data_IF_214468737788
#
_entry.id   IF_214468737788
#
_cell.length_a   1.000
_cell.length_b   1.000
_cell.length_c   1.000
_cell.angle_alpha   90.00
_cell.angle_beta   90.00
_cell.angle_gamma   90.00
#
_symmetry.space_group_name_H-M   'P 1'
#
loop_
_entity.id
_entity.type
_entity.pdbx_description
1 polymer ?
#
# COMPACT_ATOMS: atom_id res chain seq x y z
N UNK A 1 -26.51 19.06 -3.93
CA UNK A 1 -26.09 18.36 -2.96
C UNK A 1 -25.53 18.63 -1.71
N UNK A 2 -26.36 18.40 -0.80
CA UNK A 2 -27.10 18.84 0.72
C UNK A 2 -25.56 18.29 1.48
N UNK A 3 -24.53 19.29 2.14
CA UNK A 3 -23.77 19.06 2.27
C UNK A 3 -24.04 19.14 4.50
N UNK A 4 -24.83 19.24 4.60
CA UNK A 4 -25.36 19.18 5.73
C UNK A 4 -24.63 18.02 6.76
N UNK A 5 -23.98 16.73 5.87
CA UNK A 5 -24.22 15.55 7.15
C UNK A 5 -22.48 15.68 6.77
N UNK A 6 -21.68 16.43 6.03
CA UNK A 6 -20.60 16.34 6.19
C UNK A 6 -19.61 18.07 6.89
N UNK A 7 -20.65 18.49 8.04
CA UNK A 7 -20.78 19.71 8.47
C UNK A 7 -20.33 19.18 10.17
N UNK A 8 -19.43 20.42 10.88
CA UNK A 8 -19.49 19.88 12.68
C UNK A 8 -19.29 18.36 12.66
N UNK A 9 -19.57 18.15 13.99
CA UNK A 9 -19.45 16.89 15.02
C UNK A 9 -19.24 15.28 14.15
N UNK A 10 -20.20 15.35 12.84
CA UNK A 10 -20.32 14.49 12.15
C UNK A 10 -19.18 14.29 11.14
N UNK A 11 -18.73 15.53 10.47
CA UNK A 11 -17.17 15.80 9.45
C UNK A 11 -15.88 15.18 10.03
N UNK A 12 -16.03 15.72 11.71
CA UNK A 12 -15.03 15.33 12.23
C UNK A 12 -14.77 13.51 12.47
N UNK A 13 -16.23 13.41 12.85
CA UNK A 13 -15.75 11.53 13.02
C UNK A 13 -15.67 10.77 12.08
N UNK A 14 -15.94 11.25 10.88
CA UNK A 14 -15.64 10.79 9.58
C UNK A 14 -14.49 10.74 9.19
N UNK A 15 -13.68 12.05 9.54
CA UNK A 15 -12.25 12.70 9.09
C UNK A 15 -11.42 11.60 9.97
N UNK A 16 -11.54 11.59 11.48
CA UNK A 16 -11.30 10.56 12.19
C UNK A 16 -11.22 9.10 11.97
N UNK A 17 -12.08 8.45 11.42
CA UNK A 17 -12.55 7.36 10.98
C UNK A 17 -11.86 7.20 9.64
N UNK A 18 -11.62 8.04 8.31
CA UNK A 18 -10.62 7.42 7.56
C UNK A 18 -8.97 7.70 8.00
N UNK A 19 -8.49 8.25 8.85
CA UNK A 19 -7.22 8.61 9.74
C UNK A 19 -7.08 7.12 10.16
N UNK A 20 -7.95 6.74 10.79
CA UNK A 20 -7.65 5.33 11.41
C UNK A 20 -7.69 4.30 10.63
N UNK A 21 -8.75 3.85 9.31
CA UNK A 21 -8.22 3.35 8.30
C UNK A 21 -7.12 3.42 7.39
N UNK A 22 -6.72 4.67 7.44
CA UNK A 22 -5.14 5.09 6.43
C UNK A 22 -4.16 4.38 7.69
N UNK A 23 -4.39 4.49 8.78
CA UNK A 23 -3.25 3.80 9.73
C UNK A 23 -3.19 2.29 9.71
N UNK A 24 -4.01 1.91 9.55
CA UNK A 24 -4.19 0.53 9.48
C UNK A 24 -3.45 -0.28 8.03
N UNK A 25 -4.39 0.87 6.70
CA UNK A 25 -3.31 0.22 5.35
C UNK A 25 -2.13 0.14 5.38
N UNK A 26 -1.43 1.40 6.18
CA UNK A 26 -0.31 1.80 6.15
C UNK A 26 0.75 0.26 7.25
N UNK A 27 -0.02 -0.08 8.23
CA UNK A 27 0.42 -0.53 9.05
C UNK A 27 0.23 -2.52 8.39
N UNK A 28 -0.93 -2.44 7.68
CA UNK A 28 -0.54 -3.59 6.88
C UNK A 28 0.48 -3.58 6.00
N UNK A 29 1.01 -2.74 4.86
CA UNK A 29 2.18 -2.53 4.10
C UNK A 29 3.10 -3.11 5.08
N UNK A 30 3.21 -2.20 6.48
CA UNK A 30 4.55 -2.30 7.16
C UNK A 30 5.02 -3.61 7.05
N UNK A 31 3.95 -4.24 7.42
CA UNK A 31 3.77 -5.68 8.14
C UNK A 31 3.84 -6.66 6.68
N UNK A 32 3.77 -6.39 5.36
CA UNK A 32 3.77 -7.43 4.58
C UNK A 32 5.28 -7.17 4.20
N UNK A 33 5.86 -5.82 3.67
CA UNK A 33 7.29 -5.37 3.53
C UNK A 33 8.21 -6.47 4.57
N UNK A 34 7.85 -6.30 6.10
CA UNK A 34 8.81 -6.56 6.81
C UNK A 34 8.66 -8.64 6.79
N UNK A 35 7.46 -8.76 6.68
CA UNK A 35 7.24 -10.65 5.71
C UNK A 35 7.98 -11.04 4.97
N UNK A 36 8.18 -9.92 3.78
CA UNK A 36 8.66 -10.28 2.82
C UNK A 36 9.99 -10.52 2.55
N UNK A 37 10.73 -9.72 3.68
CA UNK A 37 12.23 -9.65 3.77
C UNK A 37 12.55 -10.84 4.33
N UNK A 38 11.66 -12.04 5.31
CA UNK A 38 12.22 -12.58 6.24
C UNK A 38 12.31 -13.87 5.60
N UNK A 39 10.93 -13.81 4.43
CA UNK A 39 11.07 -15.14 3.96
C UNK A 39 12.24 -15.66 2.98
N UNK A 40 13.17 -16.49 3.81
CA UNK A 40 14.50 -17.11 3.23
C UNK A 40 14.47 -17.51 2.08
N UNK A 41 15.84 -17.01 1.54
CA UNK A 41 15.95 -17.89 0.00
C UNK A 41 15.13 -17.21 -1.67
N UNK A 42 14.81 -15.50 -0.78
CA UNK A 42 13.59 -15.31 -1.88
C UNK A 42 14.87 -14.24 -3.16
N UNK A 43 14.55 -14.07 -4.07
CA UNK A 43 15.76 -13.25 -4.83
C UNK A 43 14.96 -11.94 -4.73
N UNK A 44 13.56 -11.87 -4.69
CA UNK A 44 13.16 -10.30 -4.20
C UNK A 44 12.22 -10.21 -3.10
N UNK A 45 11.88 -8.75 -2.94
CA UNK A 45 11.15 -8.97 -1.33
C UNK A 45 10.17 -7.36 -1.83
N UNK A 46 9.11 -6.90 -1.27
CA UNK A 46 8.17 -5.91 -0.62
C UNK A 46 8.89 -5.22 -0.13
N UNK A 47 9.05 -3.74 -0.46
CA UNK A 47 10.00 -2.97 -0.20
C UNK A 47 8.57 -1.44 0.17
N UNK A 48 8.58 -0.79 1.41
CA UNK A 48 7.62 0.44 1.38
C UNK A 48 8.31 1.68 0.91
N UNK A 49 7.72 2.24 0.20
CA UNK A 49 8.24 3.16 -0.29
C UNK A 49 7.59 4.56 0.16
N UNK A 50 8.29 5.65 0.53
CA UNK A 50 7.70 7.04 0.82
C UNK A 50 7.87 8.41 -0.42
N UNK A 51 7.14 8.57 -0.95
CA UNK A 51 6.87 9.33 -1.69
C UNK A 51 6.91 10.62 -1.41
N UNK A 52 7.95 11.46 -0.85
CA UNK A 52 7.57 12.89 0.53
C UNK A 52 6.88 13.82 -0.14
N UNK A 53 7.20 14.02 -1.79
CA UNK A 53 6.21 15.31 -2.28
C UNK A 53 4.74 14.85 -2.13
N UNK A 54 4.24 13.89 -2.25
CA UNK A 54 2.78 13.81 -2.08
C UNK A 54 2.27 12.75 -0.96
N UNK A 55 3.21 12.70 -0.09
CA UNK A 55 2.51 11.97 1.36
C UNK A 55 2.50 10.27 0.91
N UNK A 56 2.61 9.95 -0.16
CA UNK A 56 2.34 8.42 -0.92
C UNK A 56 2.96 7.67 -0.07
N UNK A 57 2.43 6.35 0.02
CA UNK A 57 3.31 5.22 0.58
C UNK A 57 3.04 4.93 -0.42
N UNK A 58 3.43 3.35 -0.95
CA UNK A 58 3.18 2.63 -1.68
C UNK A 58 4.21 1.30 -1.52
N UNK A 59 3.85 -0.07 -2.08
CA UNK A 59 4.63 -0.66 -1.83
C UNK A 59 4.97 -1.50 -3.14
N UNK A 60 6.45 -1.34 -3.41
CA UNK A 60 6.98 -2.41 -4.93
C UNK A 60 8.13 -2.95 -4.28
N UNK A 61 8.14 -4.10 -5.40
CA UNK A 61 9.22 -5.05 -5.70
C UNK A 61 10.63 -4.93 -5.91
N UNK A 62 11.19 -5.69 -5.45
CA UNK A 62 13.08 -5.24 -5.18
C UNK A 62 13.82 -6.18 -4.89
N UNK A 63 14.96 -6.37 -5.45
CA UNK A 63 16.26 -7.22 -5.75
C UNK A 63 16.99 -7.23 -4.26
N UNK A 64 17.36 -8.76 -3.78
CA UNK A 64 17.93 -8.83 -2.86
C UNK A 64 19.36 -7.92 -3.58
N UNK A 65 20.68 -7.85 -2.67
CA UNK A 65 21.81 -7.98 -3.43
C UNK A 65 22.73 -6.51 -3.46
N UNK A 66 23.40 -6.11 -3.85
CA UNK A 66 24.17 -4.97 -3.88
C UNK A 66 23.78 -3.72 -4.41
N UNK A 67 22.98 -3.80 -5.06
CA UNK A 67 22.34 -2.79 -5.89
C UNK A 67 20.49 -2.73 -5.15
N UNK A 68 19.87 -3.43 -4.81
CA UNK A 68 18.88 -3.14 -4.10
C UNK A 68 17.71 -2.54 -5.32
N UNK A 69 17.71 -3.20 -6.59
CA UNK A 69 16.93 -2.75 -7.73
C UNK A 69 15.45 -2.55 -7.79
N UNK A 70 14.60 -1.56 -8.00
CA UNK A 70 13.41 -1.54 -8.00
C UNK A 70 12.84 -2.84 -9.24
N UNK A 71 12.01 -3.57 -9.19
CA UNK A 71 11.24 -4.30 -10.41
C UNK A 71 9.84 -4.33 -10.47
N UNK A 72 9.17 -4.19 -11.83
CA UNK A 72 7.96 -4.71 -11.96
C UNK A 72 7.60 -5.78 -11.44
N UNK A 73 6.33 -6.39 -11.53
CA UNK A 73 5.97 -7.25 -10.98
C UNK A 73 5.84 -8.42 -12.49
N UNK A 74 5.78 -7.63 -13.88
CA UNK A 74 6.21 -7.94 -15.18
C UNK A 74 7.50 -8.68 -15.40
N UNK A 75 8.37 -7.91 -14.43
CA UNK A 75 9.67 -8.78 -14.73
C UNK A 75 10.30 -9.89 -13.65
N UNK A 76 9.57 -10.11 -13.00
CA UNK A 76 9.28 -10.80 -12.09
C UNK A 76 8.96 -12.10 -12.42
N UNK A 77 7.53 -11.89 -12.39
CA UNK A 77 6.60 -13.12 -13.26
C UNK A 77 7.11 -14.28 -14.33
N UNK A 78 7.90 -13.93 -14.94
CA UNK A 78 8.66 -14.68 -16.05
C UNK A 78 9.30 -15.70 -15.33
N UNK A 79 10.42 -15.62 -13.92
CA UNK A 79 10.92 -16.16 -13.87
C UNK A 79 10.26 -17.01 -13.01
N UNK A 80 9.32 -16.84 -12.50
CA UNK A 80 8.87 -17.73 -11.42
C UNK A 80 8.51 -19.41 -11.88
N UNK A 81 8.13 -19.25 -13.08
CA UNK A 81 8.40 -20.85 -14.08
C UNK A 81 9.36 -21.82 -13.71
N UNK A 82 11.03 -21.21 -12.92
CA UNK A 82 11.82 -22.10 -13.27
C UNK A 82 11.48 -22.50 -11.03
N UNK A 83 10.48 -21.89 -10.46
CA UNK A 83 10.73 -22.05 -9.14
C UNK A 83 9.83 -23.31 -8.19
N UNK A 84 9.39 -23.54 -7.95
CA UNK A 84 8.39 -24.64 -6.98
C UNK A 84 7.44 -24.28 -6.91
N UNK A 85 6.00 -25.06 -6.81
CA UNK A 85 4.70 -25.14 -7.08
C UNK A 85 4.50 -23.53 -5.63
N UNK A 86 5.07 -24.38 -4.70
CA UNK A 86 4.71 -23.44 -3.48
C UNK A 86 5.22 -21.75 -3.16
N UNK A 87 6.64 -21.75 -4.00
CA UNK A 87 7.00 -20.37 -4.29
C UNK A 87 5.99 -19.77 -5.01
N UNK A 88 5.77 -20.33 -6.18
CA UNK A 88 5.25 -19.07 -7.22
C UNK A 88 3.83 -18.86 -6.78
N UNK A 89 3.08 -19.66 -5.54
CA UNK A 89 1.96 -19.91 -5.28
C UNK A 89 2.24 -18.34 -4.27
N UNK A 90 3.53 -18.22 -3.43
CA UNK A 90 3.64 -17.22 -2.60
C UNK A 90 3.81 -15.67 -2.97
N UNK A 91 4.52 -15.86 -4.20
CA UNK A 91 4.63 -14.53 -4.63
C UNK A 91 3.88 -14.18 -5.31
N UNK A 92 2.91 -14.69 -5.69
CA UNK A 92 1.42 -14.27 -6.25
C UNK A 92 0.47 -13.83 -5.85
N UNK A 93 0.08 -14.35 -4.70
CA UNK A 93 -0.03 -13.88 -3.10
C UNK A 93 0.43 -12.93 -2.77
N UNK A 94 1.41 -12.33 -2.62
CA UNK A 94 2.10 -11.24 -2.27
C UNK A 94 2.14 -10.17 -2.99
N UNK A 95 1.89 -11.07 -4.52
CA UNK A 95 1.25 -9.74 -5.72
C UNK A 95 0.31 -9.42 -5.44
N UNK A 96 -0.22 -9.85 -5.54
CA UNK A 96 -2.13 -9.44 -5.33
C UNK A 96 -2.22 -8.80 -3.80
N UNK A 97 -2.02 -8.61 -2.45
CA UNK A 97 -1.88 -8.27 -1.26
C UNK A 97 -0.96 -6.64 -1.72
N UNK A 98 -0.08 -6.63 -2.65
CA UNK A 98 0.75 -5.00 -2.84
C UNK A 98 -0.40 -4.12 -3.86
N UNK A 99 -0.56 -5.08 -4.27
CA UNK A 99 -1.89 -4.49 -5.51
C UNK A 99 -3.04 -3.67 -4.54
N UNK A 100 -3.32 -5.15 -3.72
CA UNK A 100 -4.67 -4.21 -3.03
C UNK A 100 -4.39 -3.33 -1.88
N UNK A 101 -3.19 -3.42 -1.40
CA UNK A 101 -2.75 -2.27 -0.26
C UNK A 101 -2.76 -1.07 -1.02
N UNK A 102 -1.70 -0.91 -2.59
CA UNK A 102 -1.40 0.48 -3.05
C UNK A 102 -2.57 0.86 -3.47
N UNK A 103 -3.52 -0.26 -3.26
CA UNK A 103 -5.08 0.63 -4.13
C UNK A 103 -5.92 1.20 -3.13
N UNK A 104 -5.72 0.70 -1.81
CA UNK A 104 -6.40 0.69 -0.45
C UNK A 104 -5.78 2.49 0.29
N UNK A 105 -4.50 2.56 -0.23
CA UNK A 105 -3.75 3.31 0.13
C UNK A 105 -4.18 4.50 -0.56
N UNK A 106 -4.18 4.40 -1.99
CA UNK A 106 -5.07 5.56 -2.87
C UNK A 106 -6.19 6.17 -2.30
N UNK A 107 -7.06 5.13 -2.28
CA UNK A 107 -8.10 5.41 -2.48
C UNK A 107 -8.62 6.23 -0.77
N UNK A 108 -8.20 5.80 0.29
CA UNK A 108 -8.07 6.32 1.50
C UNK A 108 -7.77 7.90 1.84
N UNK A 109 -5.99 7.97 1.01
CA UNK A 109 -5.82 9.22 1.18
C UNK A 109 -6.31 10.24 0.45
N UNK A 110 -7.07 9.74 -0.82
CA UNK A 110 -7.86 10.86 -2.01
C UNK A 110 -9.28 11.04 -0.46
N UNK A 111 -9.39 10.32 -0.11
CA UNK A 111 -10.90 10.64 1.01
C UNK A 111 -10.87 11.21 2.13
N UNK A 112 -9.38 11.28 2.72
CA UNK A 112 -8.73 12.22 3.65
C UNK A 112 -8.86 13.46 3.04
N UNK A 113 -8.26 13.99 1.65
CA UNK A 113 -8.27 15.35 1.14
C UNK A 113 -9.30 16.00 0.70
N UNK A 114 -10.59 15.28 0.41
CA UNK A 114 -11.71 15.63 -0.06
C UNK A 114 -12.56 15.97 1.30
N UNK A 115 -12.15 14.91 2.26
CA UNK A 115 -13.09 15.51 3.41
C UNK A 115 -12.53 16.64 3.98
N UNK A 116 -11.31 16.85 4.08
CA UNK A 116 -10.42 17.82 4.62
C UNK A 116 -10.83 19.40 3.71
N UNK A 117 -10.87 19.32 2.02
CA UNK A 117 -11.16 20.62 1.37
C UNK A 117 -12.80 20.56 1.66
N UNK A 118 -13.82 19.84 1.85
CA UNK A 118 -14.85 20.23 2.46
C UNK A 118 -15.31 20.79 4.22
N UNK A 119 -14.47 20.36 4.56
CA UNK A 119 -14.44 20.99 5.74
C UNK A 119 -13.58 22.46 5.64
N UNK A 120 -13.11 22.83 5.11
CA UNK A 120 -12.27 24.05 4.86
C UNK A 120 -12.81 25.25 4.31
N UNK A 121 -13.90 25.03 3.61
CA UNK A 121 -14.74 25.85 2.55
C UNK A 121 -15.73 26.27 3.53
N UNK A 122 -16.03 26.46 5.00
CA UNK A 122 -16.20 27.16 6.37
C UNK A 122 -15.23 28.41 6.63
#
# INVERSE_FOLDING_TARGET
MDKRPFKGKGADEWLARLHRDYRKVVFEMEELSEHSKRAAGNAWYVYLHHRKSTGQRFLMWRSFGVKHVHLTWDSIQPTLGRMTRSQQDWFEEVNAAVRLLNAKEVVTRKAIRMAQELNIED
#
